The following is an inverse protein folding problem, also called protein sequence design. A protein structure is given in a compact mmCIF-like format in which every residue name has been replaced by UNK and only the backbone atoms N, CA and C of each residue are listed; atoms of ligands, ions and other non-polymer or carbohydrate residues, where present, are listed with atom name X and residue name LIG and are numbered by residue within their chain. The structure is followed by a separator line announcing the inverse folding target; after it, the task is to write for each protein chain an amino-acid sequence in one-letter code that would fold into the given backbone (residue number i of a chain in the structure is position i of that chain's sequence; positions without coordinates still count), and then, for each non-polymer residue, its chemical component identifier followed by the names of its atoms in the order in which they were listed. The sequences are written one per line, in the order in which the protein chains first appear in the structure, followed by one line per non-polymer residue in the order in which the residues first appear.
data_IF_386744523167
#
_entry.id   IF_386744523167
#
_cell.length_a   1.000
_cell.length_b   1.000
_cell.length_c   1.000
_cell.angle_alpha   90.00
_cell.angle_beta   90.00
_cell.angle_gamma   90.00
#
_symmetry.space_group_name_H-M   'P 1'
#
loop_
_entity.id
_entity.type
_entity.pdbx_description
1 polymer ?
#
# COMPACT_ATOMS: atom_id res chain seq x y z
N UNK A 1 18.41 -6.39 13.48
CA UNK A 1 16.84 -5.18 13.11
C UNK A 1 17.24 -4.25 12.31
N UNK A 2 17.93 -3.96 12.58
CA UNK A 2 18.57 -2.71 10.92
C UNK A 2 18.32 -3.29 10.05
N UNK A 3 18.92 -4.10 9.46
CA UNK A 3 18.76 -5.22 8.18
C UNK A 3 17.69 -5.71 7.98
N UNK A 4 16.66 -6.32 8.54
CA UNK A 4 15.26 -6.52 8.65
C UNK A 4 14.62 -5.20 8.03
N UNK A 5 14.48 -4.13 8.97
CA UNK A 5 14.21 -2.88 8.79
C UNK A 5 14.29 -2.79 7.12
N UNK A 6 15.62 -2.31 7.28
CA UNK A 6 15.67 -2.07 5.66
C UNK A 6 15.37 -3.08 4.28
N UNK A 7 15.15 -4.32 4.67
CA UNK A 7 14.78 -5.40 3.40
C UNK A 7 13.68 -5.01 3.39
N UNK A 8 12.69 -5.07 4.49
CA UNK A 8 11.45 -5.08 4.44
C UNK A 8 10.70 -3.63 3.88
N UNK A 9 11.34 -2.71 4.39
CA UNK A 9 11.32 -1.02 3.75
C UNK A 9 11.15 -0.98 2.32
N UNK A 10 12.26 -1.58 2.11
CA UNK A 10 12.67 -1.73 0.47
C UNK A 10 12.04 -2.66 -0.37
N UNK A 11 11.75 -3.94 -0.08
CA UNK A 11 10.42 -4.58 -0.30
C UNK A 11 9.39 -3.79 -0.95
N UNK A 12 8.64 -3.64 0.51
CA UNK A 12 6.87 -2.93 0.33
C UNK A 12 7.63 -1.15 -1.11
N UNK A 13 8.32 -0.27 -1.06
CA UNK A 13 8.41 0.34 -1.55
C UNK A 13 9.05 -0.06 -3.01
N UNK A 14 9.25 -0.93 -3.41
CA UNK A 14 9.69 -1.30 -4.38
C UNK A 14 8.26 -1.94 -5.34
N UNK A 15 7.61 -2.46 -4.49
CA UNK A 15 5.99 -3.45 -4.63
C UNK A 15 5.00 -1.96 -4.90
N UNK A 16 4.94 -1.21 -3.57
CA UNK A 16 4.18 -0.04 -4.59
C UNK A 16 4.73 0.71 -5.52
N UNK A 17 5.49 1.17 -5.78
CA UNK A 17 6.59 2.21 -6.95
C UNK A 17 6.36 0.91 -8.04
N UNK A 18 6.50 0.13 -8.08
CA UNK A 18 6.22 -0.48 -9.69
C UNK A 18 4.93 -0.94 -9.47
N UNK A 19 3.82 -1.05 -8.87
CA UNK A 19 2.34 -0.80 -8.75
C UNK A 19 1.73 0.03 -9.12
N UNK A 20 2.38 1.35 -9.04
CA UNK A 20 2.01 2.59 -8.99
C UNK A 20 2.64 3.25 -10.47
N UNK A 21 3.81 2.72 -10.95
CA UNK A 21 4.09 3.18 -12.14
C UNK A 21 3.09 2.71 -13.31
N UNK A 22 3.48 0.93 -13.38
CA UNK A 22 2.68 0.03 -14.20
C UNK A 22 1.15 0.79 -13.97
N UNK A 23 0.60 1.08 -13.42
CA UNK A 23 -0.75 1.61 -13.74
C UNK A 23 -0.64 2.91 -13.87
N UNK A 24 -0.14 4.01 -13.59
CA UNK A 24 -0.19 5.24 -14.09
C UNK A 24 0.36 5.70 -15.51
N UNK A 25 1.20 4.95 -15.74
CA UNK A 25 1.58 4.78 -17.15
C UNK A 25 1.30 3.76 -18.57
N UNK A 26 0.31 3.17 -17.40
CA UNK A 26 -0.36 2.42 -18.52
C UNK A 26 0.82 1.02 -19.65
N UNK A 27 2.21 0.62 -18.60
CA UNK A 27 2.60 -0.50 -19.39
C UNK A 27 2.47 -1.41 -19.41
N UNK A 28 1.15 -2.43 -18.67
CA UNK A 28 0.96 -3.38 -18.40
C UNK A 28 -0.93 -3.22 -18.76
N UNK A 29 -1.54 -4.37 -19.72
CA UNK A 29 -2.55 -4.36 -19.72
C UNK A 29 -3.20 -5.11 -18.72
N UNK A 30 -3.95 -4.83 -17.42
CA UNK A 30 -4.18 -5.53 -16.55
C UNK A 30 -5.05 -6.75 -17.28
N UNK A 31 -5.22 -8.10 -16.32
CA UNK A 31 -6.06 -9.37 -16.77
C UNK A 31 -7.51 -8.79 -16.32
N UNK A 32 -8.53 -9.18 -17.04
CA UNK A 32 -10.00 -8.90 -16.93
C UNK A 32 -10.46 -9.86 -15.35
N UNK A 33 -10.95 -8.83 -15.13
CA UNK A 33 -11.65 -9.02 -13.71
C UNK A 33 -13.19 -9.72 -14.28
N UNK A 34 -13.79 -10.16 -13.13
CA UNK A 34 -15.09 -10.47 -13.26
C UNK A 34 -15.90 -10.58 -12.23
N UNK A 35 -17.52 -10.50 -11.82
CA UNK A 35 -17.99 -10.40 -11.21
C UNK A 35 -18.19 -9.39 -10.11
N UNK A 36 -17.76 -9.46 -8.68
CA UNK A 36 -17.99 -8.45 -7.63
C UNK A 36 -16.72 -7.63 -7.73
N UNK A 37 -15.44 -8.26 -7.81
CA UNK A 37 -14.18 -7.65 -8.54
C UNK A 37 -13.91 -6.63 -9.82
N UNK A 38 -15.12 -6.88 -10.79
CA UNK A 38 -15.18 -5.72 -11.48
C UNK A 38 -15.92 -4.94 -11.20
N UNK A 39 -16.61 -4.95 -10.62
CA UNK A 39 -18.03 -4.16 -10.33
C UNK A 39 -17.08 -2.99 -9.21
N UNK A 40 -16.61 -3.58 -8.51
CA UNK A 40 -15.64 -2.56 -7.36
C UNK A 40 -14.46 -1.72 -8.26
N UNK A 41 -14.36 -2.87 -9.30
CA UNK A 41 -12.97 -1.72 -9.81
C UNK A 41 -13.14 -0.81 -10.69
N UNK A 42 -14.76 -1.19 -11.01
CA UNK A 42 -15.30 -0.34 -12.53
C UNK A 42 -15.84 1.24 -11.82
N UNK A 43 -16.55 0.91 -10.54
CA UNK A 43 -16.99 1.78 -9.33
C UNK A 43 -15.81 3.02 -8.93
N UNK A 44 -14.35 2.13 -8.61
CA UNK A 44 -13.27 2.83 -8.80
C UNK A 44 -13.01 3.91 -9.66
N UNK A 45 -12.92 3.22 -10.85
CA UNK A 45 -12.46 4.01 -12.15
C UNK A 45 -13.68 5.05 -12.66
N UNK A 46 -15.10 4.76 -12.20
CA UNK A 46 -16.28 5.78 -12.54
C UNK A 46 -15.97 7.24 -12.16
N UNK A 47 -15.41 7.13 -10.75
CA UNK A 47 -14.85 8.32 -10.09
C UNK A 47 -14.53 9.39 -10.88
N UNK A 48 -13.16 8.69 -11.50
CA UNK A 48 -12.49 9.63 -12.52
C UNK A 48 -11.34 10.22 -11.99
N UNK A 49 -11.31 9.98 -10.79
CA UNK A 49 -9.90 10.53 -9.99
C UNK A 49 -9.35 9.62 -9.15
N UNK A 50 -10.48 8.77 -8.51
CA UNK A 50 -10.07 7.96 -7.39
C UNK A 50 -8.92 6.99 -7.51
N UNK A 51 -8.86 6.42 -8.72
CA UNK A 51 -7.69 5.45 -8.73
C UNK A 51 -5.94 6.18 -9.01
N UNK A 52 -6.18 7.46 -9.59
CA UNK A 52 -5.29 7.99 -9.80
C UNK A 52 -4.29 8.45 -8.66
N UNK A 53 -5.57 9.34 -7.55
CA UNK A 53 -5.26 9.87 -6.23
C UNK A 53 -4.57 8.60 -5.50
N UNK A 54 -4.90 7.53 -5.56
CA UNK A 54 -4.65 6.23 -4.74
C UNK A 54 -3.10 5.41 -5.29
N UNK A 55 -2.87 5.71 -6.62
CA UNK A 55 -2.05 5.32 -7.63
C UNK A 55 -0.74 6.81 -7.01
N UNK A 56 -0.33 7.39 -7.03
CA UNK A 56 0.04 8.67 -6.73
C UNK A 56 0.42 8.58 -5.50
N UNK A 57 -0.48 8.49 -4.26
CA UNK A 57 -0.51 8.26 -2.69
C UNK A 57 0.22 6.88 -2.26
N UNK A 58 0.22 6.01 -3.39
CA UNK A 58 1.11 4.71 -3.48
C UNK A 58 2.66 5.09 -3.77
N UNK A 59 2.67 5.77 -5.27
CA UNK A 59 3.59 5.92 -5.36
C UNK A 59 4.36 6.86 -4.31
N UNK A 60 3.71 8.03 -3.99
CA UNK A 60 4.91 8.61 -3.10
C UNK A 60 5.28 7.87 -1.34
N UNK A 61 4.73 7.12 -1.19
CA UNK A 61 4.94 6.44 0.18
C UNK A 61 5.89 5.16 -0.53
N UNK A 62 6.04 4.72 -1.55
CA UNK A 62 6.73 3.94 -1.89
C UNK A 62 8.21 4.21 -2.24
N UNK A 63 8.24 5.52 -2.93
CA UNK A 63 9.38 6.21 -2.55
C UNK A 63 10.08 7.19 -1.32
N UNK A 64 8.96 7.19 -0.29
CA UNK A 64 9.81 6.69 1.02
C UNK A 64 9.91 6.35 1.52
N UNK A 65 9.63 4.52 1.26
CA UNK A 65 9.60 3.15 1.82
C UNK A 65 11.37 3.23 1.57
N UNK A 66 11.63 3.36 -0.22
CA UNK A 66 12.98 3.21 -0.54
C UNK A 66 13.56 4.16 -0.34
N UNK A 67 13.91 5.02 0.01
CA UNK A 67 14.52 6.21 0.08
C UNK A 67 15.06 6.38 1.56
N UNK A 68 14.09 5.58 2.20
CA UNK A 68 14.10 5.65 4.10
C UNK A 68 14.06 6.56 4.65
N UNK A 69 13.36 7.79 3.89
CA UNK A 69 13.15 9.39 4.44
C UNK A 69 11.35 9.01 4.19
N UNK A 70 11.18 10.01 6.01
CA UNK A 70 10.05 9.57 6.25
C UNK A 70 8.87 8.59 6.64
N UNK A 71 9.48 7.24 6.49
CA UNK A 71 9.20 6.07 6.63
C UNK A 71 8.25 5.95 7.83
N UNK A 72 8.39 6.34 8.59
CA UNK A 72 7.08 6.34 9.79
C UNK A 72 5.74 7.38 9.10
N UNK A 73 5.69 8.77 8.95
CA UNK A 73 4.58 9.13 7.91
C UNK A 73 4.26 8.21 7.14
N UNK A 74 5.36 7.62 6.33
CA UNK A 74 4.29 7.12 4.99
C UNK A 74 3.15 5.68 5.32
N UNK A 75 4.35 4.98 6.50
CA UNK A 75 3.10 3.99 6.92
C UNK A 75 2.08 4.48 7.43
N UNK A 76 1.52 5.33 8.05
CA UNK A 76 0.37 5.92 8.57
C UNK A 76 -0.46 6.51 7.25
N UNK A 77 0.67 6.70 6.61
CA UNK A 77 -0.52 7.32 5.08
C UNK A 77 -1.14 5.95 4.03
N UNK A 78 -0.01 5.24 4.45
CA UNK A 78 -0.67 3.96 2.86
C UNK A 78 -1.29 2.92 4.14
N UNK A 79 -1.49 3.17 5.84
CA UNK A 79 -2.15 1.91 5.99
C UNK A 79 -3.50 1.90 5.95
N UNK A 80 -4.37 2.82 5.40
CA UNK A 80 -6.21 2.77 5.41
C UNK A 80 -6.05 2.31 4.22
N UNK A 81 -4.94 2.26 2.61
CA UNK A 81 -4.80 1.97 1.82
C UNK A 81 -4.45 0.00 1.78
N UNK A 82 -3.89 0.21 2.92
CA UNK A 82 -3.23 -1.73 2.87
C UNK A 82 -4.57 -2.47 3.18
N UNK A 83 -5.13 -1.71 4.30
CA UNK A 83 -6.27 -2.08 5.23
C UNK A 83 -7.34 -2.95 4.18
N UNK A 84 -7.41 -1.73 2.86
CA UNK A 84 -8.76 -2.24 2.06
C UNK A 84 -8.19 -3.30 1.19
N UNK A 85 -6.78 -3.01 0.80
CA UNK A 85 -6.26 -3.62 -0.13
C UNK A 85 -6.09 -5.38 0.63
N UNK A 86 -6.27 -5.37 1.90
CA UNK A 86 -6.64 -6.79 2.88
C UNK A 86 -7.94 -7.33 2.52
N UNK A 87 -8.84 -6.39 2.67
CA UNK A 87 -10.43 -6.87 2.64
C UNK A 87 -10.82 -7.17 0.96
N UNK A 88 -10.07 -6.25 -0.03
CA UNK A 88 -10.46 -6.63 -1.22
C UNK A 88 -9.79 -8.26 -1.72
N UNK A 89 -8.82 -8.42 -0.93
CA UNK A 89 -8.64 -9.91 -1.62
C UNK A 89 -9.01 -10.74 -0.39
N UNK A 90 -9.29 -10.90 0.40
CA UNK A 90 -10.25 -11.58 1.51
C UNK A 90 -11.81 -11.71 0.92
N UNK A 91 -12.49 -11.06 0.40
CA UNK A 91 -13.63 -10.92 -0.26
C UNK A 91 -14.06 -10.80 -1.44
N UNK A 92 -13.04 -10.71 -2.63
CA UNK A 92 -13.48 -10.67 -4.03
C UNK A 92 -12.00 -11.23 -4.71
N UNK A 93 -11.00 -11.30 -4.52
CA UNK A 93 -9.78 -11.34 -4.61
C UNK A 93 -8.83 -12.70 -3.61
N UNK A 94 -9.00 -13.82 -3.62
CA UNK A 94 -8.33 -14.59 -2.88
C UNK A 94 -7.19 -15.16 -2.92
N UNK A 95 -6.79 -15.08 -4.06
CA UNK A 95 -5.69 -15.68 -5.00
C UNK A 95 -4.65 -14.47 -4.47
N UNK A 96 -4.75 -13.42 -4.40
CA UNK A 96 -4.16 -12.16 -3.93
C UNK A 96 -3.62 -12.28 -2.31
N UNK A 97 -4.53 -13.00 -1.26
CA UNK A 97 -4.28 -12.72 0.14
C UNK A 97 -2.97 -13.33 -0.26
N UNK A 98 -1.67 -13.88 -0.09
CA UNK A 98 -0.41 -13.91 0.44
C UNK A 98 0.43 -12.45 0.34
N UNK A 99 0.48 -11.43 -0.31
CA UNK A 99 0.64 -10.26 -0.62
C UNK A 99 0.19 -9.53 0.13
N UNK A 100 -1.35 -9.80 0.22
CA UNK A 100 -2.05 -9.19 0.93
C UNK A 100 -1.38 -9.24 2.19
N UNK A 101 -1.72 -10.07 2.92
CA UNK A 101 -0.49 -10.73 4.29
C UNK A 101 0.51 -10.33 4.67
N UNK A 102 1.51 -9.95 3.24
CA UNK A 102 2.48 -9.63 3.44
C UNK A 102 3.07 -8.19 3.80
N UNK A 103 1.71 -7.26 2.86
CA UNK A 103 2.13 -6.15 3.33
C UNK A 103 1.47 -5.28 4.52
N UNK A 104 0.10 -6.10 5.53
CA UNK A 104 -0.11 -6.13 6.27
C UNK A 104 0.87 -5.96 7.45
N UNK A 105 2.08 -7.47 7.76
CA UNK A 105 2.87 -7.69 8.17
C UNK A 105 3.89 -6.82 8.44
N UNK A 106 4.33 -6.18 7.04
CA UNK A 106 5.24 -5.80 6.59
C UNK A 106 4.78 -3.96 7.14
N UNK A 107 4.00 -3.65 7.06
CA UNK A 107 3.68 -2.18 7.45
C UNK A 107 3.93 -2.17 8.93
N UNK A 108 2.83 -2.89 9.58
CA UNK A 108 3.07 -3.44 10.84
C UNK A 108 4.64 -3.43 11.64
N UNK A 109 5.26 -4.29 11.22
CA UNK A 109 6.43 -4.18 11.55
C UNK A 109 7.25 -2.93 11.25
N UNK A 110 7.07 -2.11 10.62
CA UNK A 110 7.99 -0.52 9.97
C UNK A 110 7.22 0.32 11.17
N UNK A 111 5.64 0.37 11.35
CA UNK A 111 5.38 0.76 12.28
C UNK A 111 5.84 0.98 13.96
N UNK A 112 6.15 -0.80 14.48
CA UNK A 112 6.27 -0.93 15.30
C UNK A 112 7.62 -0.54 15.60
N UNK A 113 8.93 -0.41 14.31
CA UNK A 113 10.39 -0.39 14.80
C UNK A 113 10.40 1.56 14.89
N UNK A 114 9.29 1.83 14.15
CA UNK A 114 9.15 3.16 14.54
C UNK A 114 8.32 4.03 15.74
N UNK A 115 7.77 3.26 16.81
CA UNK A 115 6.78 3.41 17.87
C UNK A 115 7.06 4.43 18.39
N UNK A 116 8.15 5.10 18.69
CA UNK A 116 8.73 6.11 18.98
C UNK A 116 8.47 7.58 18.70
N UNK A 117 8.18 7.45 17.35
CA UNK A 117 7.89 8.46 16.49
C UNK A 117 6.43 8.66 16.56
N UNK A 118 5.35 8.00 16.80
CA UNK A 118 3.82 7.48 16.95
C UNK A 118 3.58 8.08 18.30
N UNK A 119 4.27 7.63 19.17
CA UNK A 119 3.82 8.08 20.56
C UNK A 119 3.07 8.77 21.24
N UNK A 120 4.15 10.28 20.67
CA UNK A 120 3.24 11.34 20.97
C UNK A 120 1.37 11.88 20.37
N UNK A 121 1.29 11.01 19.47
CA UNK A 121 0.13 11.25 18.63
C UNK A 121 -0.76 10.46 19.44
N UNK A 122 -0.62 9.78 20.31
CA UNK A 122 -1.88 9.01 21.11
C UNK A 122 -1.72 9.68 22.15
N UNK A 123 -1.42 10.92 22.65
CA UNK A 123 -1.84 12.21 24.22
C UNK A 123 -2.96 12.72 23.48
N UNK A 124 -3.78 12.70 24.41
CA UNK A 124 -4.77 13.64 24.31
C UNK A 124 -4.77 14.80 24.01
N UNK A 125 -3.76 15.19 24.60
CA UNK A 125 -3.30 16.89 24.34
C UNK A 125 -2.18 17.37 24.25
#
# INVERSE_FOLDING_TARGET
MKIAVIVVRSLMGALFVFSSITFLFKLFTPPETTGALKAFNDGLMASGYFMNLLKITELICGLMFLSGRFVALASIIIAPIIVNIFFVHIYLSPEGIPVAIFLVAANSFLAYSNWDKYKPLFESK
#
